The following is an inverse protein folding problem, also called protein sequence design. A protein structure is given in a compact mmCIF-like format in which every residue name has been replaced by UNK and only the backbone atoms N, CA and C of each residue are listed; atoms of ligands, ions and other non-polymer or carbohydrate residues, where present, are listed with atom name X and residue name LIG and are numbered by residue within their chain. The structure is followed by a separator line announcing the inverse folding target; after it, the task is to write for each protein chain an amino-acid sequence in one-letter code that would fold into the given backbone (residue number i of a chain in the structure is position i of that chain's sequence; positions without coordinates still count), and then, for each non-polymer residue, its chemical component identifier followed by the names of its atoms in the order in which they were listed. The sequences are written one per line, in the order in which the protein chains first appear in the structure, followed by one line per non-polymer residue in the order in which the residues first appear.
data_IF_546290813219
#
_entry.id   IF_546290813219
#
_cell.length_a   1.000
_cell.length_b   1.000
_cell.length_c   1.000
_cell.angle_alpha   90.00
_cell.angle_beta   90.00
_cell.angle_gamma   90.00
#
_symmetry.space_group_name_H-M   'P 1'
#
loop_
_entity.id
_entity.type
_entity.pdbx_description
1 polymer ?
#
# COMPACT_ATOMS: atom_id res chain seq x y z
N UNK A 1 -25.40 1.02 5.49
CA UNK A 1 -23.75 1.44 6.59
C UNK A 1 -23.07 1.98 5.71
N UNK A 2 -22.85 2.58 5.74
CA UNK A 2 -21.53 3.42 4.85
C UNK A 2 -20.66 2.86 4.79
N UNK A 3 -19.55 2.82 3.20
CA UNK A 3 -18.83 1.88 3.05
C UNK A 3 -17.61 2.10 3.68
N UNK A 4 -16.88 1.57 4.43
CA UNK A 4 -15.35 2.77 5.08
C UNK A 4 -14.57 3.22 4.08
N UNK A 5 -13.81 4.12 4.70
CA UNK A 5 -12.95 4.97 3.85
C UNK A 5 -11.84 3.91 3.22
N UNK A 6 -11.44 4.03 1.94
CA UNK A 6 -10.61 3.52 0.97
C UNK A 6 -9.01 4.27 1.36
N UNK A 7 -8.15 3.38 1.87
CA UNK A 7 -6.78 4.56 2.53
C UNK A 7 -5.64 3.63 1.51
N UNK A 8 -4.88 4.52 0.50
CA UNK A 8 -4.31 4.45 0.06
C UNK A 8 -2.73 4.78 0.86
N UNK A 9 -1.85 3.39 1.18
CA UNK A 9 -0.16 3.57 1.57
C UNK A 9 0.69 3.05 0.61
N UNK A 10 1.27 4.04 0.61
CA UNK A 10 2.59 4.28 -0.49
C UNK A 10 3.61 2.89 0.32
N UNK A 11 4.35 1.98 -0.40
CA UNK A 11 5.14 0.84 -0.16
C UNK A 11 6.39 1.28 -0.76
N UNK A 12 7.65 0.84 -0.12
CA UNK A 12 8.94 0.82 -0.48
C UNK A 12 9.34 0.24 -1.44
N UNK A 13 10.07 0.44 -2.54
CA UNK A 13 10.81 -0.85 -3.22
C UNK A 13 11.99 -1.20 -2.88
N UNK A 14 12.58 -2.02 -2.73
CA UNK A 14 13.49 -2.66 -1.88
C UNK A 14 13.71 -3.63 -2.56
N UNK A 15 15.21 -3.18 -3.04
CA UNK A 15 16.32 -4.49 -4.37
C UNK A 15 16.77 -5.62 -3.84
N UNK A 16 16.24 -6.03 -2.91
CA UNK A 16 16.39 -7.19 -1.92
C UNK A 16 15.63 -7.51 -0.51
N UNK A 17 14.45 -8.45 -0.71
CA UNK A 17 14.11 -8.88 0.20
C UNK A 17 13.87 -9.74 0.47
N UNK A 18 13.84 -10.56 1.56
CA UNK A 18 13.81 -12.38 2.14
C UNK A 18 12.29 -12.52 2.22
N UNK A 19 11.56 -13.20 2.01
CA UNK A 19 10.45 -14.50 2.48
C UNK A 19 10.28 -15.80 2.37
N UNK A 20 10.45 -16.84 3.08
CA UNK A 20 10.27 -17.88 2.74
C UNK A 20 11.87 -18.26 2.20
N UNK A 21 11.57 -19.09 1.17
CA UNK A 21 12.77 -19.47 0.31
C UNK A 21 12.81 -18.07 -0.68
N UNK A 22 12.12 -17.19 -0.91
CA UNK A 22 12.60 -16.19 -2.00
C UNK A 22 13.79 -14.98 -1.30
N UNK A 23 14.19 -14.93 -2.45
CA UNK A 23 15.24 -13.41 -2.33
C UNK A 23 14.66 -12.62 -3.75
N UNK A 24 14.22 -11.61 -3.37
CA UNK A 24 14.37 -10.75 -4.76
C UNK A 24 13.94 -9.29 -4.76
N UNK A 25 13.68 -8.22 -5.52
CA UNK A 25 12.98 -7.21 -5.44
C UNK A 25 11.70 -7.31 -4.90
N UNK A 26 10.98 -6.54 -3.71
CA UNK A 26 10.01 -6.63 -3.28
C UNK A 26 9.27 -4.60 -2.86
N UNK A 27 8.28 -4.47 -3.44
CA UNK A 27 7.53 -3.37 -2.53
C UNK A 27 6.67 -3.51 -1.50
N UNK A 28 7.12 -3.27 -0.66
CA UNK A 28 6.58 -3.91 0.65
C UNK A 28 6.78 -2.50 1.72
N UNK A 29 5.86 -2.76 2.82
CA UNK A 29 5.42 -2.01 3.92
C UNK A 29 5.59 -2.81 5.34
N UNK A 30 6.06 -2.15 6.19
CA UNK A 30 6.07 -2.92 7.68
C UNK A 30 4.23 -3.01 8.03
N UNK A 31 3.92 -3.95 8.25
CA UNK A 31 2.63 -4.93 8.55
C UNK A 31 1.81 -4.05 9.34
N UNK A 32 2.41 -3.09 10.09
CA UNK A 32 1.89 -2.01 11.76
C UNK A 32 1.04 -1.15 10.45
N UNK A 33 1.70 -0.45 9.80
CA UNK A 33 0.76 0.80 8.81
C UNK A 33 -0.52 0.34 8.29
N UNK A 34 -0.69 -1.14 7.72
CA UNK A 34 -1.70 -1.50 7.45
C UNK A 34 -3.05 -1.73 8.66
N UNK A 35 -2.37 -1.98 9.15
CA UNK A 35 -3.11 -2.61 10.97
C UNK A 35 -3.54 -0.85 11.25
N UNK A 36 -2.33 0.36 11.65
CA UNK A 36 -3.26 1.38 12.11
C UNK A 36 -4.18 1.81 11.14
N UNK A 37 -4.48 1.63 10.16
CA UNK A 37 -5.32 2.04 9.07
C UNK A 37 -6.48 1.36 9.36
N UNK A 38 -6.61 0.23 9.34
CA UNK A 38 -7.82 -0.56 10.28
C UNK A 38 -8.66 -0.54 11.38
N UNK A 39 -6.98 -0.21 12.14
CA UNK A 39 -7.64 0.24 13.67
C UNK A 39 -8.64 1.56 13.24
N UNK A 40 -8.36 2.72 12.40
CA UNK A 40 -8.92 3.61 12.55
C UNK A 40 -10.27 3.52 11.34
N UNK A 41 -10.25 2.63 11.08
CA UNK A 41 -11.80 2.03 10.68
C UNK A 41 -11.91 2.06 9.28
N UNK A 42 -10.76 2.22 8.36
CA UNK A 42 -10.25 2.26 7.19
C UNK A 42 -10.42 1.27 6.49
N UNK A 43 -10.45 1.11 5.25
CA UNK A 43 -10.04 -0.12 4.17
C UNK A 43 -8.35 0.67 3.73
N UNK A 44 -7.54 -0.63 3.76
CA UNK A 44 -6.47 -0.27 3.32
C UNK A 44 -6.20 -0.72 2.05
N UNK A 45 -5.69 0.03 0.88
CA UNK A 45 -4.66 -0.82 -0.16
C UNK A 45 -3.24 -0.12 -0.46
N UNK A 46 -2.39 -1.13 -0.68
CA UNK A 46 -0.98 -0.78 -0.84
C UNK A 46 -0.91 -0.38 -2.17
N UNK A 47 0.05 0.48 -2.62
CA UNK A 47 0.18 1.23 -3.41
C UNK A 47 1.56 1.04 -4.05
N UNK A 48 2.45 0.41 -4.76
CA UNK A 48 3.72 0.33 -4.64
C UNK A 48 4.16 1.19 -5.90
N UNK A 49 5.47 1.78 -5.81
CA UNK A 49 5.54 2.68 -6.69
C UNK A 49 5.81 2.48 -8.58
N UNK A 50 5.39 3.19 -9.06
CA UNK A 50 4.99 2.83 -10.60
C UNK A 50 5.47 4.74 -11.22
N UNK A 51 5.54 4.56 -12.13
CA UNK A 51 5.43 6.21 -13.38
C UNK A 51 4.82 6.75 -12.85
N UNK A 52 5.77 8.14 -12.45
CA UNK A 52 4.48 9.35 -11.98
C UNK A 52 3.44 9.45 -12.92
N UNK A 53 3.32 9.96 -14.20
CA UNK A 53 2.04 9.80 -15.06
C UNK A 53 0.84 8.93 -14.88
N UNK A 54 1.25 7.66 -13.89
CA UNK A 54 -0.15 6.86 -13.31
C UNK A 54 -0.70 7.66 -12.45
N UNK A 55 0.33 8.08 -11.21
CA UNK A 55 -0.08 8.62 -9.89
C UNK A 55 -1.57 9.13 -9.80
N UNK A 56 -1.85 10.03 -10.61
CA UNK A 56 -3.04 10.55 -10.74
C UNK A 56 -4.62 9.67 -10.85
N UNK A 57 -4.22 8.54 -11.99
CA UNK A 57 -5.00 7.88 -11.96
C UNK A 57 -5.42 6.90 -10.72
N UNK A 58 -4.18 6.63 -10.62
CA UNK A 58 -4.54 5.38 -8.99
C UNK A 58 -4.82 6.13 -7.57
N UNK A 59 -4.75 7.82 -7.36
CA UNK A 59 -5.39 8.62 -6.21
C UNK A 59 -6.66 8.38 -6.88
N UNK A 60 -6.90 8.50 -7.60
CA UNK A 60 -8.14 9.03 -8.08
C UNK A 60 -9.70 8.02 -7.75
N UNK A 61 -8.46 6.32 -7.12
CA UNK A 61 -9.37 5.32 -6.84
C UNK A 61 -9.33 5.52 -5.19
N UNK A 62 -8.71 6.25 -4.39
CA UNK A 62 -8.35 6.10 -2.82
C UNK A 62 -9.12 7.21 -2.45
N UNK A 63 -9.69 7.41 -0.78
CA UNK A 63 -10.69 8.36 -0.50
C UNK A 63 -9.37 9.20 0.61
N UNK A 64 -7.86 8.79 0.75
CA UNK A 64 -6.87 9.45 1.19
C UNK A 64 -5.69 8.56 0.99
#
# INVERSE_FOLDING_TARGET
MDVPPLIGVSTYLEDEAGWGVWTMPAALLPAGYAALVRAAGGLVAMLPPDAPERAGAVVARVDG
#
